data_IF_431985310926
#
_entry.id   IF_431985310926
#
_cell.length_a   1.000
_cell.length_b   1.000
_cell.length_c   1.000
_cell.angle_alpha   90.00
_cell.angle_beta   90.00
_cell.angle_gamma   90.00
#
_symmetry.space_group_name_H-M   'P 1'
#
loop_
_entity.id
_entity.type
_entity.pdbx_description
1 polymer ?
#
# COMPACT_ATOMS: atom_id res chain seq x y z
N UNK A 1 -19.94 15.68 -20.17
CA UNK A 1 -19.65 17.14 -20.00
C UNK A 1 -18.65 16.82 -18.94
N UNK A 2 -17.24 16.84 -19.10
CA UNK A 2 -16.06 16.76 -17.77
C UNK A 2 -16.25 18.17 -17.17
N UNK A 3 -16.55 17.86 -16.31
CA UNK A 3 -16.29 19.26 -15.33
C UNK A 3 -14.34 19.52 -15.61
N UNK A 4 -14.01 20.28 -16.26
CA UNK A 4 -13.00 21.78 -16.05
C UNK A 4 -12.76 21.72 -14.67
N UNK A 5 -11.83 21.15 -14.35
CA UNK A 5 -10.66 21.32 -13.33
C UNK A 5 -10.57 23.10 -13.07
N UNK A 6 -10.67 23.52 -12.13
CA UNK A 6 -10.08 25.30 -12.28
C UNK A 6 -8.75 25.64 -12.44
N UNK A 7 -8.13 26.03 -13.36
CA UNK A 7 -6.89 26.51 -13.82
C UNK A 7 -6.85 26.96 -12.49
N UNK A 8 -5.67 26.21 -11.57
CA UNK A 8 -4.68 28.14 -10.53
C UNK A 8 -5.21 26.90 -9.07
N UNK A 9 -5.09 26.28 -8.91
CA UNK A 9 -5.24 25.44 -7.32
C UNK A 9 -4.09 25.04 -7.40
N UNK A 10 -2.62 26.22 -6.70
CA UNK A 10 -1.41 25.90 -6.61
C UNK A 10 -1.26 24.78 -5.65
N UNK A 11 -1.48 23.98 -5.09
CA UNK A 11 -1.05 23.05 -3.99
C UNK A 11 0.00 23.43 -3.00
N UNK A 12 -0.91 23.98 -1.74
CA UNK A 12 -0.05 24.55 -0.67
C UNK A 12 0.08 23.74 0.31
N UNK A 13 1.73 22.88 0.21
CA UNK A 13 1.90 22.08 1.22
C UNK A 13 2.06 22.42 2.39
N UNK A 14 2.66 23.71 2.44
CA UNK A 14 2.42 24.59 3.94
C UNK A 14 0.98 24.36 4.78
N UNK A 15 0.10 24.64 3.71
CA UNK A 15 -1.74 25.12 4.67
C UNK A 15 -1.68 23.73 4.42
N UNK A 16 -0.94 22.58 3.80
CA UNK A 16 -1.35 20.98 3.84
C UNK A 16 -1.09 20.32 5.31
N UNK A 17 0.09 20.61 5.35
CA UNK A 17 1.04 20.33 6.76
C UNK A 17 0.06 20.53 7.78
N UNK A 18 0.09 21.99 7.77
CA UNK A 18 -0.29 22.89 8.81
C UNK A 18 -1.71 22.01 9.23
N UNK A 19 -2.77 21.68 8.17
CA UNK A 19 -3.93 21.01 8.69
C UNK A 19 -3.88 19.70 8.60
N UNK A 20 -2.60 18.61 8.60
CA UNK A 20 -2.30 17.43 9.04
C UNK A 20 -2.11 17.45 10.24
N UNK A 21 -1.58 18.38 10.68
CA UNK A 21 -0.86 18.57 12.40
C UNK A 21 -2.14 18.81 13.23
N UNK A 22 -3.01 19.75 12.48
CA UNK A 22 -4.30 20.37 13.59
C UNK A 22 -5.28 18.80 13.42
N UNK A 23 -5.48 18.04 12.61
CA UNK A 23 -6.13 16.79 12.48
C UNK A 23 -5.30 16.00 13.28
N UNK A 24 -4.22 15.58 13.10
CA UNK A 24 -3.43 14.71 14.35
C UNK A 24 -3.18 15.22 15.76
N UNK A 25 -3.65 16.70 16.16
CA UNK A 25 -3.36 17.01 17.49
C UNK A 25 -4.97 17.02 17.85
N UNK A 26 -5.88 17.10 17.34
CA UNK A 26 -7.44 16.87 17.67
C UNK A 26 -8.19 15.43 18.52
N UNK A 27 -7.50 14.42 17.36
CA UNK A 27 -7.85 13.07 17.57
C UNK A 27 -7.23 12.23 17.08
N UNK A 28 -6.08 12.29 18.14
CA UNK A 28 -4.57 11.43 18.11
C UNK A 28 -4.93 9.72 18.19
N UNK A 29 -5.96 9.33 18.94
CA UNK A 29 -6.13 8.36 19.07
C UNK A 29 -7.61 7.78 17.96
N UNK A 30 -7.91 8.81 17.08
CA UNK A 30 -9.18 7.83 16.38
C UNK A 30 -8.40 8.17 15.12
N UNK A 31 -7.56 8.75 14.66
CA UNK A 31 -7.12 9.17 13.19
C UNK A 31 -6.35 7.97 12.77
N UNK A 32 -6.09 6.80 13.55
CA UNK A 32 -5.21 5.58 13.41
C UNK A 32 -6.22 4.46 13.65
N UNK A 33 -6.73 3.69 12.41
CA UNK A 33 -6.86 2.29 12.72
C UNK A 33 -6.31 1.51 12.67
N UNK A 34 -5.57 0.71 14.22
CA UNK A 34 -4.75 -0.51 14.21
C UNK A 34 -5.71 -1.49 13.28
N UNK A 35 -4.61 -1.98 12.63
CA UNK A 35 -4.98 -2.90 11.87
C UNK A 35 -4.22 -4.66 12.67
N UNK A 36 -4.91 -5.44 13.58
CA UNK A 36 -4.78 -6.14 14.15
C UNK A 36 -4.39 -7.72 13.50
N UNK A 37 -4.95 -7.91 12.64
CA UNK A 37 -4.68 -9.05 12.31
C UNK A 37 -3.40 -9.77 11.74
N UNK A 38 -2.78 -10.84 11.77
CA UNK A 38 -1.46 -11.38 11.59
C UNK A 38 -1.77 -12.94 11.13
N UNK A 39 -1.02 -12.89 9.68
CA UNK A 39 -0.73 -14.31 9.00
C UNK A 39 0.20 -14.75 8.62
N UNK A 40 0.81 -15.82 9.31
CA UNK A 40 1.99 -16.76 9.86
C UNK A 40 2.10 -17.24 8.34
N UNK A 41 1.52 -17.48 7.38
CA UNK A 41 1.82 -18.01 6.12
C UNK A 41 1.22 -16.83 4.88
N UNK A 42 1.70 -17.52 3.65
CA UNK A 42 1.03 -16.56 2.16
C UNK A 42 -0.45 -17.48 2.18
N UNK A 43 -0.62 -18.96 2.13
CA UNK A 43 -1.51 -19.72 2.35
C UNK A 43 -3.11 -19.12 2.93
N UNK A 44 -2.42 -18.56 4.01
CA UNK A 44 -3.49 -18.13 5.11
C UNK A 44 -4.25 -16.67 4.73
N UNK A 45 -3.32 -15.59 3.83
CA UNK A 45 -3.60 -14.57 3.28
C UNK A 45 -4.77 -14.00 1.93
N UNK A 46 -5.41 -15.57 1.91
CA UNK A 46 -6.83 -15.48 0.61
C UNK A 46 -6.36 -15.34 -0.71
N UNK A 47 -4.68 -14.88 -1.07
CA UNK A 47 -4.05 -14.35 -2.26
C UNK A 47 -4.95 -15.31 -3.73
N UNK A 48 -4.92 -15.01 -4.63
CA UNK A 48 -5.19 -14.89 -5.99
C UNK A 48 -4.27 -16.13 -6.25
N UNK A 49 -4.47 -17.58 -6.76
CA UNK A 49 -3.20 -18.71 -6.78
C UNK A 49 -2.42 -18.45 -7.77
N UNK A 50 -2.36 -17.94 -8.79
CA UNK A 50 -0.99 -16.84 -9.59
C UNK A 50 -0.16 -16.36 -8.50
N UNK A 51 -0.59 -15.49 -7.95
CA UNK A 51 -0.23 -14.66 -7.10
C UNK A 51 1.24 -15.58 -6.57
N UNK A 52 0.01 -16.06 -5.29
CA UNK A 52 0.44 -17.39 -4.67
C UNK A 52 1.90 -17.97 -5.04
N UNK A 53 1.69 -18.43 -6.22
CA UNK A 53 2.74 -19.25 -6.73
C UNK A 53 3.53 -18.78 -7.30
N UNK A 54 3.76 -17.45 -8.07
CA UNK A 54 4.68 -16.15 -7.82
C UNK A 54 5.33 -15.98 -6.75
N UNK A 55 4.67 -15.57 -5.65
CA UNK A 55 5.50 -15.55 -3.99
C UNK A 55 6.55 -16.68 -4.31
N UNK A 56 6.32 -18.23 -3.92
CA UNK A 56 6.72 -19.00 -3.85
C UNK A 56 7.81 -19.64 -5.02
N UNK A 57 7.52 -19.11 -6.06
CA UNK A 57 8.57 -19.14 -7.16
C UNK A 57 9.48 -18.26 -7.04
N UNK A 58 9.47 -17.18 -6.56
CA UNK A 58 10.66 -16.21 -6.29
C UNK A 58 11.22 -16.72 -5.34
N UNK A 59 11.07 -17.49 -4.19
CA UNK A 59 11.80 -17.81 -3.10
C UNK A 59 11.55 -17.21 -1.61
N UNK A 60 10.22 -16.81 -1.71
CA UNK A 60 9.69 -16.38 -0.25
C UNK A 60 9.16 -17.87 0.14
N UNK A 61 9.31 -18.32 1.09
CA UNK A 61 8.84 -19.29 2.31
C UNK A 61 7.90 -19.22 3.28
N UNK A 62 8.40 -17.86 3.85
CA UNK A 62 7.68 -17.32 4.93
C UNK A 62 7.45 -15.73 5.36
N UNK A 63 6.26 -15.06 5.33
CA UNK A 63 6.09 -13.85 5.70
C UNK A 63 6.83 -12.99 6.36
N UNK A 64 7.88 -11.86 5.80
CA UNK A 64 8.37 -11.32 7.31
C UNK A 64 7.27 -10.47 8.14
N UNK A 65 7.69 -10.20 9.14
CA UNK A 65 7.01 -9.09 10.37
C UNK A 65 5.59 -8.47 9.54
N UNK A 66 6.62 -7.79 8.37
CA UNK A 66 5.68 -6.29 8.03
C UNK A 66 5.14 -6.52 6.68
N UNK A 67 5.29 -8.54 5.93
CA UNK A 67 4.19 -8.82 5.12
C UNK A 67 3.30 -9.53 5.94
N UNK A 68 3.33 -10.09 7.04
CA UNK A 68 2.17 -10.41 8.05
C UNK A 68 1.41 -9.97 8.16
N UNK A 69 0.92 -8.59 8.82
CA UNK A 69 0.81 -7.12 8.90
C UNK A 69 0.07 -6.36 7.53
N UNK A 70 0.69 -6.49 6.67
CA UNK A 70 0.74 -5.40 5.39
C UNK A 70 -0.20 -6.01 4.14
N UNK A 71 -0.26 -7.00 4.09
CA UNK A 71 -0.58 -7.70 2.94
C UNK A 71 -2.05 -7.80 2.64
N UNK A 72 -2.46 -8.21 3.77
CA UNK A 72 -4.05 -8.42 3.40
C UNK A 72 -4.95 -7.21 3.62
N UNK A 73 -4.56 -6.26 4.07
CA UNK A 73 -4.84 -4.85 3.97
C UNK A 73 -5.10 -3.63 2.96
N UNK A 74 -3.36 -4.19 2.45
CA UNK A 74 -3.66 -3.60 1.17
C UNK A 74 -4.40 -4.64 0.12
N UNK A 75 -4.73 -5.57 0.24
CA UNK A 75 -5.31 -6.47 -0.49
C UNK A 75 -6.54 -6.34 -0.58
N UNK A 76 -7.16 -5.99 0.55
CA UNK A 76 -8.61 -5.15 0.88
C UNK A 76 -8.94 -3.86 0.29
N UNK A 77 -8.33 -3.30 -0.42
CA UNK A 77 -8.42 -2.25 -1.04
C UNK A 77 -7.85 -0.83 0.34
N UNK A 78 -7.28 -0.90 1.59
CA UNK A 78 -7.29 -0.19 2.58
C UNK A 78 -6.31 0.59 2.43
N UNK A 79 -6.32 2.47 2.72
CA UNK A 79 -4.69 2.98 2.59
C UNK A 79 -4.34 2.68 3.99
N UNK A 80 -3.23 2.42 3.71
CA UNK A 80 -2.44 1.73 4.33
C UNK A 80 -1.14 2.33 5.20
N UNK A 81 -0.62 2.77 5.72
CA UNK A 81 0.62 3.36 6.14
C UNK A 81 1.46 2.31 7.05
N UNK A 82 2.57 2.57 6.68
CA UNK A 82 3.20 1.22 6.77
C UNK A 82 5.33 1.76 7.18
N UNK A 83 5.45 1.79 8.67
CA UNK A 83 6.77 2.30 9.03
C UNK A 83 7.54 1.08 9.33
N UNK A 84 8.52 0.62 8.55
CA UNK A 84 9.78 -0.36 8.29
C UNK A 84 10.67 -0.18 7.84
N UNK A 85 12.12 -0.91 8.26
CA UNK A 85 13.40 -0.60 8.22
C UNK A 85 13.58 -0.87 6.92
N UNK A 86 14.83 -0.72 5.43
CA UNK A 86 15.25 -1.09 4.49
C UNK A 86 15.25 -2.92 4.86
N UNK A 87 15.35 -3.26 3.77
CA UNK A 87 15.25 -5.13 3.77
C UNK A 87 14.58 -5.89 4.37
N UNK A 88 13.46 -5.26 4.43
CA UNK A 88 12.43 -5.94 5.92
C UNK A 88 11.05 -6.78 5.22
N UNK A 89 11.39 -6.40 3.48
CA UNK A 89 10.37 -6.64 2.86
C UNK A 89 9.07 -5.85 2.09
N UNK A 90 9.21 -4.81 2.72
CA UNK A 90 8.03 -3.74 2.10
C UNK A 90 7.90 -3.69 0.75
N UNK A 91 8.89 -3.74 -0.18
CA UNK A 91 8.62 -4.09 -1.70
C UNK A 91 7.35 -5.05 -2.32
N UNK A 92 7.66 -6.11 -1.65
CA UNK A 92 6.95 -7.26 -1.82
C UNK A 92 5.39 -7.15 -1.41
N UNK A 93 5.55 -6.94 0.14
CA UNK A 93 4.88 -6.43 0.42
C UNK A 93 3.19 -5.41 -0.17
N UNK A 94 3.80 -4.08 -0.64
CA UNK A 94 3.31 -3.68 -1.60
C UNK A 94 2.75 -4.02 -3.11
N UNK A 95 3.45 -4.86 -3.77
CA UNK A 95 4.14 -5.48 -4.83
C UNK A 95 2.55 -6.74 -4.90
N UNK A 96 2.64 -7.32 -3.89
CA UNK A 96 1.51 -8.57 -3.54
C UNK A 96 0.25 -7.78 -3.31
N UNK A 97 0.22 -6.50 -2.78
CA UNK A 97 -1.17 -5.79 -2.94
C UNK A 97 -1.85 -5.52 -3.80
N UNK A 98 -0.82 -4.75 -4.29
CA UNK A 98 -1.19 -4.21 -6.01
C UNK A 98 -1.73 -5.24 -7.03
N UNK A 99 -0.63 -6.61 -7.47
CA UNK A 99 -0.80 -7.94 -7.92
C UNK A 99 -2.37 -8.36 -7.46
N UNK A 100 -2.83 -8.11 -6.96
CA UNK A 100 -3.94 -9.35 -6.42
C UNK A 100 -5.24 -7.98 -6.67
N UNK A 101 -4.70 -6.27 -6.68
CA UNK A 101 -5.99 -5.56 -7.46
C UNK A 101 -6.28 -5.31 -8.68
N UNK A 102 -5.27 -6.41 -9.72
CA UNK A 102 -5.56 -5.82 -11.01
C UNK A 102 -6.43 -6.62 -11.78
N UNK A 103 -6.46 -5.82 -12.68
CA UNK A 103 -8.03 -6.46 -13.52
C UNK A 103 -7.02 -6.93 -15.03
N UNK A 104 -6.93 -8.28 -14.82
CA UNK A 104 -6.27 -8.68 -16.75
C UNK A 104 -7.33 -8.45 -17.60
N UNK A 105 -8.00 -7.93 -17.83
CA UNK A 105 -8.92 -7.59 -19.00
C UNK A 105 -9.08 -6.12 -19.26
N UNK A 106 -8.10 -5.39 -18.46
CA UNK A 106 -7.86 -3.89 -18.44
C UNK A 106 -6.52 -3.59 -18.88
N UNK A 107 -6.13 -3.30 -20.45
CA UNK A 107 -4.67 -2.55 -20.81
C UNK A 107 -4.54 -1.14 -20.47
N UNK A 108 -4.73 -1.07 -19.31
CA UNK A 108 -4.25 0.58 -18.97
C UNK A 108 -3.64 0.67 -17.91
N UNK A 109 -2.78 1.46 -17.64
CA UNK A 109 -1.87 1.82 -16.32
C UNK A 109 -3.43 1.80 -14.67
N UNK A 110 -3.00 0.77 -14.16
CA UNK A 110 -3.81 0.91 -12.82
C UNK A 110 -3.23 0.83 -11.50
N UNK A 111 -1.97 1.28 -11.38
CA UNK A 111 -1.29 1.32 -10.23
C UNK A 111 0.10 2.21 -10.58
N UNK A 112 0.61 3.08 -9.74
CA UNK A 112 1.58 3.87 -9.55
C UNK A 112 2.24 4.08 -8.50
N UNK A 113 3.51 3.39 -8.23
CA UNK A 113 4.61 3.45 -7.43
C UNK A 113 5.26 4.31 -7.66
N UNK A 114 5.40 5.47 -6.28
CA UNK A 114 6.59 6.52 -6.39
C UNK A 114 7.65 6.31 -5.72
N UNK A 115 8.95 6.47 -6.35
CA UNK A 115 9.99 5.82 -5.60
C UNK A 115 11.34 7.72 -5.42
N UNK A 116 12.13 7.73 -4.19
CA UNK A 116 12.52 8.57 -4.86
C UNK A 116 13.70 9.16 -5.44
N UNK A 117 14.03 7.70 -5.93
CA UNK A 117 15.19 7.82 -6.66
C UNK A 117 14.98 6.94 -8.13
N UNK A 118 16.15 6.91 -9.53
CA UNK A 118 15.61 6.12 -10.47
C UNK A 118 16.55 4.73 -10.13
N UNK A 119 17.30 4.08 -9.22
CA UNK A 119 17.66 3.07 -8.39
C UNK A 119 16.95 2.14 -8.00
N UNK A 120 16.15 3.27 -7.21
CA UNK A 120 15.13 2.01 -6.75
C UNK A 120 13.49 1.97 -7.32
N UNK A 121 13.80 2.30 -8.40
CA UNK A 121 12.32 2.11 -9.32
C UNK A 121 12.83 0.85 -10.43
#
# INVERSE_FOLDING_TARGET
MAGLAPEGSQFDAGKFDQKMNDLIAADGDEFWTSYDEVYDSFDAMGLAENLLRGIYAYGFEKPSAIQQRGIVPFCKGLDVIQQAQSGTGKTATFCSGVLQQLDYNVTQCQALVLAPTRELA
#
